data_IF_351627936974
#
_entry.id   IF_351627936974
#
_cell.length_a   1.000
_cell.length_b   1.000
_cell.length_c   1.000
_cell.angle_alpha   90.00
_cell.angle_beta   90.00
_cell.angle_gamma   90.00
#
_symmetry.space_group_name_H-M   'P 1'
#
loop_
_entity.id
_entity.type
_entity.pdbx_description
1 polymer ?
#
# COMPACT_ATOMS: atom_id res chain seq x y z
N UNK A 1 5.06 7.64 13.04
CA UNK A 1 5.30 6.86 11.03
C UNK A 1 4.14 7.43 10.55
N UNK A 2 3.84 7.55 9.61
CA UNK A 2 2.89 6.89 8.43
C UNK A 2 3.43 5.97 8.04
N UNK A 3 2.13 4.93 7.69
CA UNK A 3 1.70 3.42 6.86
C UNK A 3 1.53 3.80 5.77
N UNK A 4 2.62 3.51 4.54
CA UNK A 4 1.47 3.51 3.05
C UNK A 4 1.10 2.14 2.86
N UNK A 5 0.06 1.95 2.87
CA UNK A 5 -0.03 0.46 2.40
C UNK A 5 -0.08 0.19 0.57
N UNK A 6 0.10 -0.74 0.20
CA UNK A 6 0.15 -1.50 -0.97
C UNK A 6 -1.22 -1.71 -1.36
N UNK A 7 -1.98 -2.38 -2.59
CA UNK A 7 -3.54 -2.44 -2.62
C UNK A 7 -3.13 -4.06 -1.99
N UNK A 8 -2.60 -4.82 -2.43
CA UNK A 8 -2.47 -6.12 -1.96
C UNK A 8 -2.28 -6.57 -0.52
N UNK A 9 -2.18 -5.46 0.49
CA UNK A 9 -2.27 -5.35 1.82
C UNK A 9 -3.33 -5.46 2.01
N UNK A 10 -4.53 -4.75 1.22
CA UNK A 10 -6.06 -4.78 1.57
C UNK A 10 -6.40 -5.79 1.11
N UNK A 11 -6.60 -6.28 -0.05
CA UNK A 11 -7.08 -6.80 -0.85
C UNK A 11 -7.11 -8.55 -0.42
N UNK A 12 -5.34 -8.94 0.40
CA UNK A 12 -5.11 -9.95 0.92
C UNK A 12 -6.36 -9.72 2.60
N UNK A 13 -6.10 -8.75 3.09
CA UNK A 13 -7.12 -8.55 4.28
C UNK A 13 -8.43 -9.00 4.05
N UNK A 14 -9.14 -8.60 2.99
CA UNK A 14 -10.61 -8.91 2.97
C UNK A 14 -10.61 -10.63 2.80
N UNK A 15 -10.14 -11.15 1.63
CA UNK A 15 -10.03 -12.33 1.45
C UNK A 15 -9.40 -13.30 1.68
N UNK A 16 -8.82 -13.09 2.95
CA UNK A 16 -8.23 -14.22 3.82
C UNK A 16 -7.84 -14.07 5.44
N UNK A 17 -7.99 -12.15 5.84
CA UNK A 17 -7.31 -12.56 7.16
C UNK A 17 -8.97 -12.37 8.34
N UNK A 18 -9.15 -10.92 7.17
CA UNK A 18 -10.31 -9.84 7.55
C UNK A 18 -11.24 -9.81 6.86
N UNK A 19 -12.41 -10.68 6.69
CA UNK A 19 -13.36 -10.38 5.82
C UNK A 19 -14.28 -9.29 6.27
N UNK A 20 -14.84 -8.18 5.20
CA UNK A 20 -15.46 -7.13 5.90
C UNK A 20 -16.67 -7.27 6.43
N UNK A 21 -17.71 -8.75 5.98
CA UNK A 21 -18.68 -9.04 6.53
C UNK A 21 -18.21 -10.13 7.72
N UNK A 22 -17.17 -10.80 7.54
CA UNK A 22 -17.05 -11.50 9.36
C UNK A 22 -16.35 -10.91 10.41
N UNK A 23 -15.20 -9.45 10.00
CA UNK A 23 -14.59 -8.90 11.04
C UNK A 23 -14.79 -7.11 10.53
N UNK A 24 -15.68 -6.81 10.79
CA UNK A 24 -16.02 -5.65 10.49
C UNK A 24 -15.06 -4.52 11.68
N UNK A 25 -15.09 -4.94 12.60
CA UNK A 25 -14.31 -4.44 13.72
C UNK A 25 -12.72 -3.92 13.13
N UNK A 26 -11.70 -4.46 11.86
CA UNK A 26 -10.82 -4.57 12.04
C UNK A 26 -10.90 -3.18 10.66
N UNK A 27 -12.23 -3.30 9.85
CA UNK A 27 -12.08 -2.32 8.88
C UNK A 27 -12.85 -0.66 9.43
N UNK A 28 -13.51 -0.78 10.60
CA UNK A 28 -13.35 0.37 11.37
C UNK A 28 -12.05 0.94 12.02
N UNK A 29 -11.51 0.20 12.73
CA UNK A 29 -10.28 0.55 13.23
C UNK A 29 -9.29 1.12 12.15
N UNK A 30 -9.53 0.37 10.99
CA UNK A 30 -8.45 0.77 9.63
C UNK A 30 -8.88 2.15 8.87
N UNK A 31 -10.58 2.56 9.08
CA UNK A 31 -10.53 4.22 8.95
C UNK A 31 -10.57 4.73 9.74
N UNK A 32 -10.32 4.59 11.35
CA UNK A 32 -9.83 5.04 12.31
C UNK A 32 -8.39 5.83 12.27
N UNK A 33 -7.53 4.55 11.85
CA UNK A 33 -6.29 5.07 11.49
C UNK A 33 -5.91 5.97 10.37
N UNK A 34 -6.97 5.81 9.45
CA UNK A 34 -6.58 6.50 8.51
C UNK A 34 -6.88 7.73 8.95
N UNK A 35 -7.86 8.29 8.93
CA UNK A 35 -8.23 9.75 9.73
C UNK A 35 -7.74 10.24 11.12
N UNK A 36 -6.69 9.54 11.73
CA UNK A 36 -5.65 9.60 12.38
C UNK A 36 -4.64 10.09 11.96
N UNK A 37 -4.44 10.21 10.92
CA UNK A 37 -3.04 9.70 9.42
C UNK A 37 -2.26 8.99 10.17
N UNK A 38 -2.08 7.91 10.38
CA UNK A 38 -1.16 6.70 10.75
C UNK A 38 -0.66 5.64 9.51
N UNK A 39 -2.18 5.68 8.78
CA UNK A 39 -2.08 4.99 7.82
C UNK A 39 -3.37 5.81 6.27
N UNK A 40 -2.34 5.54 5.13
CA UNK A 40 -2.93 6.15 3.93
C UNK A 40 -2.75 4.99 2.93
N UNK A 41 -3.13 5.91 1.83
CA UNK A 41 -3.23 4.97 0.60
C UNK A 41 -2.88 6.41 -0.30
N UNK A 42 -1.43 6.28 -1.46
CA UNK A 42 -1.38 6.87 -2.82
C UNK A 42 -2.95 6.64 -3.56
N UNK A 43 -2.92 7.83 -4.14
CA UNK A 43 -3.78 7.87 -5.81
C UNK A 43 -3.95 6.69 -6.15
N UNK A 44 -2.63 6.55 -6.65
CA UNK A 44 -2.49 5.19 -7.23
C UNK A 44 -3.22 4.00 -7.26
N UNK A 45 -2.65 3.83 -5.71
CA UNK A 45 -2.76 2.49 -5.16
C UNK A 45 -5.01 2.29 -4.60
N UNK A 46 -4.96 3.40 -4.73
CA UNK A 46 -6.56 3.20 -4.36
C UNK A 46 -7.11 3.26 -5.70
N UNK A 47 -6.50 3.66 -6.74
CA UNK A 47 -7.39 3.45 -8.32
C UNK A 47 -7.17 2.22 -8.57
N UNK A 48 -6.22 1.11 -7.84
CA UNK A 48 -5.67 0.02 -8.63
C UNK A 48 -6.81 -0.76 -7.47
N UNK A 49 -7.12 -0.26 -6.46
CA UNK A 49 -8.07 -1.17 -5.45
C UNK A 49 -10.02 -0.98 -6.51
N UNK A 50 -9.67 0.54 -6.79
CA UNK A 50 -11.00 0.97 -7.20
C UNK A 50 -11.34 0.23 -8.66
N UNK A 51 -10.20 -0.44 -9.31
CA UNK A 51 -10.26 -0.97 -10.71
C UNK A 51 -10.92 -2.30 -10.64
N UNK A 52 -11.10 -2.94 -9.14
CA UNK A 52 -11.54 -4.25 -8.84
C UNK A 52 -13.67 -4.60 -9.37
N UNK A 53 -13.81 -5.55 -8.91
CA UNK A 53 -15.18 -5.22 -9.41
C UNK A 53 -16.28 -4.37 -8.73
N UNK A 54 -17.13 -4.41 -9.17
CA UNK A 54 -17.86 -2.91 -8.53
C UNK A 54 -18.77 -3.41 -7.19
N UNK A 55 -18.77 -5.37 -7.19
CA UNK A 55 -19.98 -6.08 -6.24
C UNK A 55 -18.38 -6.64 -5.46
N UNK A 56 -17.76 -6.31 -5.42
CA UNK A 56 -16.40 -6.72 -4.63
C UNK A 56 -16.31 -5.86 -3.10
N UNK A 57 -16.62 -6.71 -1.83
CA UNK A 57 -16.69 -5.86 -0.60
C UNK A 57 -15.58 -4.73 -0.42
N UNK A 58 -14.36 -5.11 -0.97
CA UNK A 58 -13.53 -4.03 -0.75
C UNK A 58 -13.80 -2.91 -1.54
N UNK A 59 -13.78 -3.18 -2.71
CA UNK A 59 -14.16 -1.66 -3.73
C UNK A 59 -15.43 -1.04 -3.08
N UNK A 60 -16.19 -1.79 -2.99
CA UNK A 60 -17.43 -1.49 -2.15
C UNK A 60 -17.03 0.01 -0.95
N UNK A 61 -16.36 -0.94 0.08
CA UNK A 61 -16.04 -0.61 1.26
C UNK A 61 -15.41 0.89 0.68
N UNK A 62 -14.11 1.05 -0.13
CA UNK A 62 -13.38 1.81 -0.58
C UNK A 62 -14.41 3.32 -0.86
N UNK A 63 -15.37 2.96 -1.73
CA UNK A 63 -15.72 4.24 -2.39
C UNK A 63 -16.89 4.50 -1.39
N UNK A 64 -16.92 3.92 -0.04
CA UNK A 64 -17.81 4.84 0.82
C UNK A 64 -16.49 6.54 0.97
N UNK A 65 -17.58 7.49 0.76
CA UNK A 65 -17.14 8.65 1.11
C UNK A 65 -16.18 8.97 2.38
N UNK A 66 -16.40 8.33 3.40
CA UNK A 66 -15.63 8.71 4.54
C UNK A 66 -14.37 7.60 4.79
N UNK A 67 -14.60 5.92 3.83
CA UNK A 67 -13.69 5.57 4.10
C UNK A 67 -12.46 6.06 3.16
N UNK A 68 -12.67 6.42 1.92
CA UNK A 68 -11.81 7.25 0.75
C UNK A 68 -11.39 8.17 1.12
N UNK A 69 -11.97 9.02 1.77
CA UNK A 69 -11.35 10.09 2.46
C UNK A 69 -10.54 10.03 3.63
N UNK A 70 -10.43 9.10 4.80
CA UNK A 70 -9.64 8.58 5.67
C UNK A 70 -8.52 8.26 4.86
N UNK A 71 -8.63 7.28 4.27
CA UNK A 71 -7.43 6.49 3.81
C UNK A 71 -6.57 7.58 2.58
N UNK A 72 -7.50 8.43 1.88
CA UNK A 72 -6.47 9.02 0.48
C UNK A 72 -5.67 9.76 1.16
N UNK A 73 -4.25 9.41 0.90
CA UNK A 73 -2.69 10.60 0.72
C UNK A 73 -2.99 11.35 -0.04
N UNK A 74 -3.37 12.73 0.50
CA UNK A 74 -3.58 13.92 -0.41
C UNK A 74 -2.70 14.49 -0.50
N UNK A 75 -1.45 13.96 -1.49
CA UNK A 75 -0.24 14.69 -1.55
C UNK A 75 -0.01 14.50 -3.22
N UNK A 76 0.62 15.53 -3.80
CA UNK A 76 1.05 14.70 -5.31
C UNK A 76 2.80 14.40 -5.48
N UNK A 77 2.84 13.17 -5.85
CA UNK A 77 4.39 12.85 -6.36
C UNK A 77 4.74 13.27 -7.29
N UNK A 78 5.65 13.74 -7.23
CA UNK A 78 7.28 14.33 -8.17
C UNK A 78 7.15 13.18 -9.52
N UNK A 79 6.88 13.09 -10.72
CA UNK A 79 7.44 12.01 -11.87
C UNK A 79 8.60 11.91 -11.81
N UNK A 80 9.71 12.80 -11.60
CA UNK A 80 10.80 12.14 -11.45
C UNK A 80 11.82 11.29 -10.46
N UNK A 81 10.84 11.46 -9.16
CA UNK A 81 10.95 10.54 -8.61
C UNK A 81 10.25 8.95 -8.58
N UNK A 82 9.48 8.93 -9.20
CA UNK A 82 9.29 8.03 -9.78
C UNK A 82 9.72 6.91 -10.92
N UNK A 83 10.33 7.93 -11.83
CA UNK A 83 10.86 7.46 -12.71
C UNK A 83 12.34 6.96 -12.12
N UNK A 84 13.57 7.98 -11.32
CA UNK A 84 14.05 7.29 -10.22
C UNK A 84 13.84 6.20 -9.79
N UNK A 85 12.69 5.59 -8.97
CA UNK A 85 12.32 4.36 -8.24
C UNK A 85 12.72 3.13 -9.76
N UNK A 86 11.70 3.63 -10.75
CA UNK A 86 11.76 3.00 -12.22
C UNK A 86 12.93 2.45 -12.35
N UNK A 87 14.45 3.41 -12.61
CA UNK A 87 15.92 3.24 -13.33
C UNK A 87 16.09 2.36 -12.79
N UNK A 88 16.65 2.93 -11.02
CA UNK A 88 17.37 2.48 -9.96
C UNK A 88 17.23 1.24 -9.45
N UNK A 89 15.74 1.16 -9.52
CA UNK A 89 15.24 -0.11 -8.22
C UNK A 89 14.22 -0.95 -9.39
N UNK A 90 14.40 -1.03 -10.24
CA UNK A 90 14.18 -2.04 -11.46
C UNK A 90 14.82 -2.16 -12.77
N UNK A 91 14.82 -1.37 -13.49
CA UNK A 91 15.73 -1.57 -14.11
C UNK A 91 15.47 -0.24 -15.03
N UNK A 92 16.52 0.46 -15.46
CA UNK A 92 16.94 1.74 -16.37
C UNK A 92 16.37 1.66 -18.20
N UNK A 93 16.21 0.25 -18.97
CA UNK A 93 15.64 -0.23 -20.11
C UNK A 93 14.58 -0.76 -20.03
N UNK A 94 12.93 -1.20 -19.17
CA UNK A 94 12.30 -1.63 -19.00
C UNK A 94 11.52 -1.02 -20.36
N UNK A 95 10.49 -2.26 -21.16
CA UNK A 95 10.03 -2.27 -22.25
C UNK A 95 8.48 -1.69 -21.60
N UNK A 96 7.69 -1.28 -22.64
CA UNK A 96 5.89 -1.17 -22.12
C UNK A 96 5.58 -1.83 -21.54
N UNK A 97 5.85 -3.07 -21.80
CA UNK A 97 4.96 -4.01 -21.24
C UNK A 97 5.58 -4.44 -20.18
N UNK A 98 7.20 -4.27 -19.65
CA UNK A 98 7.53 -4.77 -18.51
C UNK A 98 7.00 -3.52 -17.40
N UNK A 99 7.12 -2.37 -17.77
CA UNK A 99 6.38 -1.19 -17.06
C UNK A 99 4.99 -1.40 -17.10
N UNK A 100 4.59 -2.44 -17.47
CA UNK A 100 2.64 -2.33 -16.93
C UNK A 100 3.21 -3.76 -16.07
N UNK A 101 3.68 -4.53 -16.16
CA UNK A 101 4.36 -5.71 -14.92
C UNK A 101 4.67 -5.36 -13.53
N UNK A 102 5.56 -4.04 -13.54
CA UNK A 102 5.81 -3.17 -12.36
C UNK A 102 4.42 -2.94 -12.34
N UNK A 103 3.44 -2.25 -12.74
CA UNK A 103 2.34 -1.38 -12.04
C UNK A 103 2.37 -0.36 -11.76
N UNK A 104 1.73 -0.54 -10.48
CA UNK A 104 1.83 1.04 -9.21
C UNK A 104 2.98 1.33 -7.75
N UNK A 105 3.77 -0.19 -7.70
CA UNK A 105 4.48 -0.43 -7.24
C UNK A 105 5.43 0.85 -6.99
N UNK A 106 6.22 1.54 -8.29
CA UNK A 106 6.99 2.45 -8.03
C UNK A 106 6.49 3.89 -7.52
N UNK A 107 5.07 4.10 -7.86
CA UNK A 107 4.34 4.92 -7.18
C UNK A 107 4.61 4.90 -5.60
N UNK A 108 4.13 3.91 -5.13
CA UNK A 108 3.67 3.57 -3.86
C UNK A 108 5.51 4.01 -2.68
N UNK A 109 6.37 3.34 -3.59
CA UNK A 109 7.82 3.08 -3.17
C UNK A 109 8.08 5.04 -3.34
N UNK A 110 7.80 5.68 -4.35
CA UNK A 110 8.37 7.10 -4.67
C UNK A 110 7.46 8.17 -3.05
N UNK A 111 6.40 7.52 -3.24
CA UNK A 111 5.47 8.54 -1.84
C UNK A 111 6.32 8.03 -0.54
N UNK A 112 6.81 6.60 -0.11
CA UNK A 112 7.30 6.62 1.04
C UNK A 112 8.91 7.08 1.02
N UNK A 113 9.19 7.61 -0.36
CA UNK A 113 10.39 8.61 -0.68
C UNK A 113 10.12 10.17 -0.67
N UNK A 114 9.44 10.34 -0.67
CA UNK A 114 9.07 12.00 -0.42
C UNK A 114 8.78 12.26 0.52
N UNK A 115 8.60 11.80 1.42
CA UNK A 115 8.85 12.35 2.93
C UNK A 115 9.48 11.39 4.22
N UNK A 116 9.46 12.32 5.25
CA UNK A 116 10.49 11.35 6.51
C UNK A 116 9.37 10.85 7.19
N UNK A 117 9.75 9.97 8.09
CA UNK A 117 9.31 8.84 8.81
C UNK A 117 7.87 8.59 8.16
N UNK A 118 8.17 7.43 6.64
CA UNK A 118 7.16 6.85 6.40
C UNK A 118 7.71 5.32 5.96
N UNK A 119 7.06 4.30 5.84
CA UNK A 119 7.14 2.92 5.64
C UNK A 119 5.84 2.63 4.94
N UNK A 120 6.46 2.02 3.84
CA UNK A 120 5.70 0.82 3.16
C UNK A 120 5.20 -0.42 3.67
N UNK A 121 3.91 -0.51 3.45
CA UNK A 121 3.44 -1.87 3.69
C UNK A 121 2.76 -2.82 2.67
N UNK A 122 3.51 -4.05 2.78
CA UNK A 122 2.85 -5.35 1.64
C UNK A 122 3.22 -6.24 2.39
N UNK A 123 2.25 -7.49 1.38
CA UNK A 123 2.27 -8.94 2.13
C UNK A 123 3.38 -9.32 0.92
N UNK A 124 4.42 -8.93 0.29
CA UNK A 124 5.10 -9.37 -0.53
C UNK A 124 6.01 -10.02 0.41
N UNK A 125 6.90 -10.93 0.28
CA UNK A 125 8.03 -11.37 0.36
C UNK A 125 9.40 -10.87 -0.17
N UNK A 126 10.36 -10.80 0.33
CA UNK A 126 11.72 -10.42 -0.05
C UNK A 126 12.16 -11.72 -0.84
N UNK A 127 12.72 -11.39 -2.51
CA UNK A 127 12.56 -13.13 -3.30
C UNK A 127 14.19 -11.93 -4.26
N UNK A 128 15.69 -11.79 -3.70
CA UNK A 128 16.61 -11.24 -3.81
C UNK A 128 17.14 -11.90 -5.47
N UNK A 129 16.97 -13.04 -5.63
CA UNK A 129 16.79 -13.32 -6.51
C UNK A 129 16.24 -12.60 -7.88
N UNK A 130 14.91 -12.57 -7.58
CA UNK A 130 14.36 -11.76 -8.65
C UNK A 130 14.71 -10.08 -8.87
N UNK A 131 14.97 -10.40 -10.46
CA UNK A 131 15.65 -8.89 -11.37
C UNK A 131 14.49 -8.11 -12.20
N UNK A 132 14.66 -7.36 -12.21
CA UNK A 132 13.84 -6.34 -13.46
C UNK A 132 12.66 -5.94 -13.05
N UNK A 133 11.52 -6.08 -13.60
CA UNK A 133 10.24 -5.95 -13.14
C UNK A 133 9.11 -7.38 -12.65
N UNK A 134 10.46 -8.10 -12.46
CA UNK A 134 9.82 -9.18 -11.21
C UNK A 134 10.71 -8.74 -9.60
N UNK A 135 11.20 -7.83 -9.84
CA UNK A 135 11.70 -7.43 -8.48
C UNK A 135 11.01 -7.10 -7.46
N UNK A 136 10.66 -7.26 -5.73
CA UNK A 136 9.59 -7.22 -4.58
C UNK A 136 9.85 -5.83 -4.28
N UNK A 137 8.46 -4.97 -4.00
CA UNK A 137 8.54 -4.53 -2.64
C UNK A 137 9.67 -4.08 -1.85
N UNK A 138 9.77 -5.34 -1.10
CA UNK A 138 10.89 -4.83 0.28
C UNK A 138 12.06 -4.28 -0.48
N UNK A 139 12.59 -5.46 -1.56
CA UNK A 139 14.22 -5.61 -1.79
C UNK A 139 14.13 -3.76 -2.41
N UNK A 140 13.51 -3.60 -3.23
CA UNK A 140 13.40 -2.27 -3.90
C UNK A 140 13.64 -1.26 -2.80
N UNK A 141 12.42 -1.20 -1.84
CA UNK A 141 12.96 -0.36 -0.83
C UNK A 141 13.91 -0.71 0.13
N UNK A 142 15.01 -1.45 0.53
CA UNK A 142 16.02 -1.43 0.81
C UNK A 142 17.13 -1.14 0.58
N UNK A 143 16.87 -1.20 -1.08
CA UNK A 143 17.91 -0.11 -1.85
C UNK A 143 17.77 1.16 -1.74
N UNK A 144 17.16 1.52 -1.46
CA UNK A 144 16.78 3.29 -0.94
C UNK A 144 16.58 3.15 0.25
N UNK A 145 16.94 2.51 1.30
CA UNK A 145 17.03 2.53 2.89
C UNK A 145 15.67 3.04 3.12
N UNK A 146 14.69 2.57 2.72
CA UNK A 146 13.34 2.69 3.02
C UNK A 146 12.61 1.80 3.43
N UNK A 147 12.18 2.06 5.10
CA UNK A 147 11.25 1.21 5.61
C UNK A 147 10.16 0.58 4.42
N UNK A 148 10.23 -0.93 4.68
CA UNK A 148 9.09 -1.35 4.86
C UNK A 148 8.51 -2.80 5.49
N UNK A 149 7.37 -3.24 5.81
CA UNK A 149 6.83 -3.68 6.84
C UNK A 149 5.57 -4.54 6.20
N UNK A 150 5.08 -5.64 6.91
CA UNK A 150 4.19 -6.25 6.48
C UNK A 150 2.64 -5.62 7.67
N UNK A 151 1.82 -6.03 7.04
CA UNK A 151 0.16 -5.22 7.55
C UNK A 151 0.06 -5.60 8.92
N UNK A 152 0.47 -6.93 9.32
CA UNK A 152 1.16 -7.23 10.70
C UNK A 152 1.59 -6.54 11.87
N UNK A 153 2.69 -6.19 11.28
CA UNK A 153 3.56 -5.51 12.03
C UNK A 153 2.93 -4.33 12.26
N UNK A 154 2.26 -3.23 11.45
CA UNK A 154 1.55 -2.07 11.27
C UNK A 154 0.31 -2.79 12.66
N UNK A 155 -0.52 -3.72 12.97
CA UNK A 155 -1.38 -3.95 13.46
C UNK A 155 -1.09 -4.39 14.77
N UNK A 156 0.35 -4.84 15.11
CA UNK A 156 0.43 -4.68 16.53
C UNK A 156 1.32 -2.82 17.06
N UNK A 157 2.41 -2.95 15.75
CA UNK A 157 2.34 -1.15 16.10
C UNK A 157 1.50 -0.23 17.25
N UNK A 158 -0.03 -0.49 16.14
CA UNK A 158 -1.00 0.62 16.29
C UNK A 158 -1.88 -0.03 16.92
N UNK A 159 -1.66 -0.88 17.65
CA UNK A 159 -2.66 -1.60 18.82
C UNK A 159 -3.78 -2.58 18.43
N UNK A 160 -3.54 -2.83 17.24
CA UNK A 160 -5.44 -3.41 16.85
C UNK A 160 -5.22 -4.26 17.55
N UNK A 161 -6.93 -4.86 18.04
CA UNK A 161 -7.56 -5.89 18.59
C UNK A 161 -8.90 -5.81 18.56
N UNK A 162 -9.26 -6.74 18.91
CA UNK A 162 -10.85 -7.09 18.99
C UNK A 162 -11.50 -6.10 20.06
N UNK A 163 -12.15 -5.60 19.91
CA UNK A 163 -12.74 -4.54 20.86
C UNK A 163 -12.40 -3.12 21.76
N UNK A 164 -11.28 -2.79 20.10
CA UNK A 164 -10.80 -1.77 20.18
C UNK A 164 -10.65 -0.54 20.81
N UNK A 165 -12.25 -0.22 20.55
CA UNK A 165 -12.86 1.10 21.02
C UNK A 165 -13.52 0.74 22.59
N UNK A 166 -13.02 -0.26 23.19
CA UNK A 166 -13.58 -0.78 24.62
C UNK A 166 -12.24 0.02 25.45
#
# INVERSE_FOLDING_TARGET
>A
MLYLFDANALITANNTYYPIDQVPEYWEWLQFQGSACNIKLPLEIMEEILAGRDDDPLVVWVKNSINKEALLLHEVIDPDLVNTVVESGYADDLTDVQLEEVGRDPFLIAYGLSGSNRCVVTNEVSAPSKKRQNRRIPDVCADFALECCTPFKVNRDLGFKTGWKA
#
